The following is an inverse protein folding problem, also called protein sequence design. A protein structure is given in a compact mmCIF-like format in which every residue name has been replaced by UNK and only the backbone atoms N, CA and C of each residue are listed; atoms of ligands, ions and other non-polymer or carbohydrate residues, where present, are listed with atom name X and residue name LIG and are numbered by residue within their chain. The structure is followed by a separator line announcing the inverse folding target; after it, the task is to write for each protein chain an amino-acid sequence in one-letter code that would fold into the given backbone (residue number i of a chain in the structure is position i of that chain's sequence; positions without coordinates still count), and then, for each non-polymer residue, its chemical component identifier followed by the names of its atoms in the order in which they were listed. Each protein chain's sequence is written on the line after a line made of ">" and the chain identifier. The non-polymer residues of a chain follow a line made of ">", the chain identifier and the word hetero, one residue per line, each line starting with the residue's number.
data_IF_328972315801
#
_entry.id   IF_328972315801
#
_cell.length_a   1.000
_cell.length_b   1.000
_cell.length_c   1.000
_cell.angle_alpha   90.00
_cell.angle_beta   90.00
_cell.angle_gamma   90.00
#
_symmetry.space_group_name_H-M   'P 1'
#
loop_
_entity.id
_entity.type
_entity.pdbx_description
1 polymer ?
#
# COMPACT_ATOMS: atom_id res chain seq x y z
N UNK A 1 -13.21 -2.00 -3.30
CA UNK A 1 -11.26 -2.19 -3.46
C UNK A 1 -11.12 -1.07 -2.50
N UNK A 2 -9.98 -0.48 -1.61
CA UNK A 2 -9.74 0.89 -0.83
C UNK A 2 -8.47 0.77 -1.60
N UNK A 3 -7.90 2.17 -1.68
CA UNK A 3 -6.62 2.69 -1.84
C UNK A 3 -5.67 2.39 -0.59
N UNK A 4 -4.33 1.53 -1.55
CA UNK A 4 -3.41 1.10 -0.79
C UNK A 4 -2.61 1.85 0.98
N UNK A 5 -2.88 3.16 0.58
CA UNK A 5 -2.04 4.02 1.63
C UNK A 5 -3.39 4.77 2.50
N UNK A 6 -4.29 4.94 1.80
CA UNK A 6 -5.23 5.95 2.61
C UNK A 6 -5.78 5.11 4.29
N UNK A 7 -6.26 6.10 4.82
CA UNK A 7 -6.63 5.68 5.90
C UNK A 7 -7.91 4.98 5.89
N UNK A 8 -8.56 3.95 6.71
CA UNK A 8 -9.92 3.28 6.31
C UNK A 8 -10.66 4.34 7.55
N UNK A 9 -10.26 4.83 8.34
CA UNK A 9 -11.25 5.68 9.47
C UNK A 9 -11.28 6.90 9.08
N UNK A 10 -10.33 7.25 8.30
CA UNK A 10 -10.33 9.10 7.97
C UNK A 10 -9.53 9.27 6.37
N UNK A 11 -10.20 8.93 5.88
CA UNK A 11 -9.68 9.08 4.39
C UNK A 11 -9.70 10.40 3.34
N UNK A 12 -9.77 11.23 4.01
CA UNK A 12 -9.55 12.59 3.82
C UNK A 12 -8.61 12.65 4.29
N UNK A 13 -7.81 12.51 5.32
CA UNK A 13 -6.80 13.38 5.96
C UNK A 13 -5.50 12.79 5.16
N UNK A 14 -5.35 13.37 4.22
CA UNK A 14 -4.13 13.37 3.23
C UNK A 14 -2.50 13.75 3.96
N UNK A 15 -2.37 14.29 5.19
CA UNK A 15 -1.25 14.06 5.86
C UNK A 15 -1.24 12.86 6.13
N UNK A 16 -1.95 11.90 6.78
CA UNK A 16 -1.81 10.48 6.92
C UNK A 16 -1.14 9.48 5.69
N UNK A 17 -2.35 9.84 4.79
CA UNK A 17 -2.14 9.23 3.44
C UNK A 17 -0.53 9.61 3.02
N UNK A 18 0.08 10.70 2.83
CA UNK A 18 1.55 10.94 2.32
C UNK A 18 2.06 10.32 3.61
N UNK A 19 2.08 10.03 4.65
CA UNK A 19 3.36 9.35 5.44
C UNK A 19 3.18 8.11 5.55
N UNK A 20 2.02 7.45 4.87
CA UNK A 20 1.85 5.61 4.50
C UNK A 20 2.61 5.82 3.52
N UNK A 21 2.13 6.45 2.48
CA UNK A 21 3.09 6.56 1.53
C UNK A 21 4.76 6.87 1.26
N UNK A 22 5.09 7.57 2.20
CA UNK A 22 6.77 7.87 2.60
C UNK A 22 6.93 6.51 3.53
N UNK A 23 6.15 5.29 3.94
CA UNK A 23 6.67 4.71 5.13
C UNK A 23 6.46 3.82 4.42
N UNK A 24 5.72 3.51 3.02
CA UNK A 24 4.87 2.42 1.70
C UNK A 24 4.64 1.70 2.87
N UNK A 25 3.47 1.72 3.46
CA UNK A 25 2.77 1.18 4.65
C UNK A 25 1.48 0.96 3.96
N UNK A 26 1.80 -0.29 3.28
CA UNK A 26 0.42 -1.27 3.10
C UNK A 26 -0.07 -2.12 2.98
N UNK A 27 -1.01 -2.85 3.32
CA UNK A 27 -1.51 -4.17 3.66
C UNK A 27 -2.60 -4.37 2.98
N UNK A 28 -2.62 -5.86 2.78
CA UNK A 28 -3.43 -6.32 1.76
C UNK A 28 -4.22 -7.85 2.55
N UNK A 29 -5.45 -7.75 2.93
CA UNK A 29 -6.72 -8.10 3.81
C UNK A 29 -6.48 -9.48 3.47
N UNK A 30 -6.75 -10.35 4.96
CA UNK A 30 -6.50 -11.56 4.54
C UNK A 30 -7.57 -12.02 3.50
N UNK A 31 -8.55 -11.78 3.42
CA UNK A 31 -9.82 -12.10 3.05
C UNK A 31 -9.48 -12.05 1.54
N UNK A 32 -8.41 -11.53 1.09
CA UNK A 32 -8.25 -11.34 -0.54
C UNK A 32 -6.87 -11.98 -0.74
N UNK A 33 -6.88 -13.75 -1.42
CA UNK A 33 -6.16 -14.22 -1.75
C UNK A 33 -5.48 -13.93 -2.78
N UNK A 34 -4.25 -13.64 -3.01
CA UNK A 34 -3.38 -13.28 -3.71
C UNK A 34 -2.51 -14.50 -4.10
N UNK A 35 -2.35 -14.38 -5.39
CA UNK A 35 -0.71 -15.80 -5.55
C UNK A 35 0.55 -15.05 -5.58
N UNK A 36 1.43 -15.57 -4.77
CA UNK A 36 2.59 -15.40 -4.52
C UNK A 36 3.45 -13.93 -5.36
N UNK A 37 3.39 -14.49 -6.71
CA UNK A 37 3.76 -14.24 -8.08
C UNK A 37 3.21 -12.27 -7.93
N UNK A 38 1.91 -12.25 -7.73
CA UNK A 38 1.17 -11.08 -7.14
C UNK A 38 1.34 -10.31 -6.06
N UNK A 39 1.81 -11.20 -5.17
CA UNK A 39 2.20 -10.40 -3.95
C UNK A 39 3.43 -9.68 -4.33
N UNK A 40 4.55 -10.64 -4.85
CA UNK A 40 5.51 -10.04 -5.16
C UNK A 40 6.09 -9.19 -6.26
N UNK A 41 4.84 -8.75 -7.43
CA UNK A 41 4.90 -7.72 -8.29
C UNK A 41 4.66 -7.17 -7.92
N UNK A 42 3.84 -7.14 -6.33
CA UNK A 42 3.05 -5.03 -5.70
C UNK A 42 4.25 -5.20 -4.84
N UNK A 43 5.00 -5.69 -4.41
CA UNK A 43 6.23 -5.73 -3.83
C UNK A 43 7.59 -4.85 -4.18
N UNK A 44 7.38 -5.13 -5.81
CA UNK A 44 8.02 -4.52 -6.47
C UNK A 44 7.82 -3.55 -7.19
N UNK A 45 6.55 -2.35 -6.55
CA UNK A 45 5.95 -1.70 -7.39
C UNK A 45 6.14 -0.35 -6.01
N UNK A 46 5.83 -0.91 -5.21
CA UNK A 46 5.22 -0.15 -4.04
C UNK A 46 7.02 -0.20 -3.48
N UNK A 47 7.72 0.68 -3.56
CA UNK A 47 9.30 0.73 -2.94
C UNK A 47 9.60 2.15 -3.08
N UNK A 48 10.22 2.33 -2.07
CA UNK A 48 10.02 3.97 -1.46
C UNK A 48 11.76 4.38 -2.63
N UNK A 49 13.03 3.81 -3.06
CA UNK A 49 13.37 4.34 -3.71
C UNK A 49 13.28 4.52 -5.33
N UNK A 50 13.18 5.27 -6.26
CA UNK A 50 12.85 5.25 -7.20
C UNK A 50 13.94 4.65 -8.27
N UNK A 51 15.16 3.96 -7.69
CA UNK A 51 15.93 3.93 -8.53
C UNK A 51 16.86 2.09 -8.33
N UNK A 52 15.52 1.44 -7.38
CA UNK A 52 15.69 -0.73 -7.02
C UNK A 52 15.38 -0.71 -8.43
#
# INVERSE_FOLDING_TARGET
>A
GSYPFEDPNEPKDFRKTIQRVLSVQYSIPDNVQISPECRHLISRIFVFDPAE
#
